data_IF_174264617658
#
_entry.id   IF_174264617658
#
_cell.length_a   1.000
_cell.length_b   1.000
_cell.length_c   1.000
_cell.angle_alpha   90.00
_cell.angle_beta   90.00
_cell.angle_gamma   90.00
#
_symmetry.space_group_name_H-M   'P 1'
#
loop_
_entity.id
_entity.type
_entity.pdbx_description
1 polymer ?
#
# COMPACT_ATOMS: atom_id res chain seq x y z
N UNK A 1 -1.94 25.31 -7.36
CA UNK A 1 -2.64 24.90 -6.08
C UNK A 1 -1.39 25.27 -5.03
N UNK A 2 -2.03 25.73 -3.51
CA UNK A 2 -1.05 25.97 -2.93
C UNK A 2 -0.48 24.71 -1.83
N UNK A 3 0.62 24.81 -1.34
CA UNK A 3 1.38 23.60 -0.91
C UNK A 3 0.06 22.61 0.01
N UNK A 4 0.05 23.49 0.76
CA UNK A 4 -1.15 22.75 2.18
C UNK A 4 -2.03 22.26 1.66
N UNK A 5 -2.80 22.67 1.26
CA UNK A 5 -3.37 22.25 0.01
C UNK A 5 -3.58 20.69 -0.45
N UNK A 6 -2.53 20.85 -1.37
CA UNK A 6 -2.10 19.53 -1.97
C UNK A 6 -1.86 18.23 -0.81
N UNK A 7 -1.22 18.75 -0.07
CA UNK A 7 -1.02 17.86 0.98
C UNK A 7 -2.36 17.30 1.44
N UNK A 8 -3.12 18.13 2.11
CA UNK A 8 -4.31 17.94 3.00
C UNK A 8 -5.32 17.38 1.57
N UNK A 9 -5.18 17.79 0.44
CA UNK A 9 -6.03 16.87 -0.86
C UNK A 9 -5.51 16.19 -0.65
N UNK A 10 -4.29 15.20 -0.92
CA UNK A 10 -3.87 14.31 -0.61
C UNK A 10 -3.42 13.18 -0.23
N UNK A 11 -3.68 13.01 1.58
CA UNK A 11 -4.03 12.88 2.53
C UNK A 11 -5.89 11.81 2.53
N UNK A 12 -6.59 13.47 1.92
CA UNK A 12 -8.17 12.77 1.75
C UNK A 12 -8.32 12.14 1.09
N UNK A 13 -7.62 11.75 -0.21
CA UNK A 13 -8.17 10.76 -0.94
C UNK A 13 -7.72 10.08 -1.29
N UNK A 14 -6.23 9.86 -0.61
CA UNK A 14 -5.52 8.56 -0.74
C UNK A 14 -5.77 7.72 0.65
N UNK A 15 -6.20 8.57 1.40
CA UNK A 15 -7.06 7.62 2.65
C UNK A 15 -8.11 7.27 2.58
N UNK A 16 -8.66 7.52 1.76
CA UNK A 16 -10.30 7.14 0.94
C UNK A 16 -9.63 5.65 0.23
N UNK A 17 -9.20 6.43 -0.47
CA UNK A 17 -8.96 5.25 -1.74
C UNK A 17 -7.96 4.10 -1.08
N UNK A 18 -7.24 3.98 -0.30
CA UNK A 18 -7.13 2.88 0.00
C UNK A 18 -7.96 2.42 1.46
N UNK A 19 -8.42 3.05 2.11
CA UNK A 19 -9.85 2.56 2.37
C UNK A 19 -10.85 1.48 1.60
N UNK A 20 -11.15 2.46 0.59
CA UNK A 20 -12.17 1.13 -0.26
C UNK A 20 -11.00 0.88 -0.97
N UNK A 21 -10.32 0.17 -1.33
CA UNK A 21 -9.01 -0.35 -1.99
C UNK A 21 -9.31 -1.67 -0.90
N UNK A 22 -8.49 -1.46 0.64
CA UNK A 22 -8.53 -2.60 1.43
C UNK A 22 -9.78 -3.26 1.74
N UNK A 23 -11.07 -2.65 1.36
CA UNK A 23 -12.10 -3.40 1.67
C UNK A 23 -12.70 -5.00 0.54
N UNK A 24 -11.95 -4.54 -0.46
CA UNK A 24 -12.00 -5.56 -1.62
C UNK A 24 -11.42 -6.94 -0.81
N UNK A 25 -9.94 -6.93 -0.62
CA UNK A 25 -8.83 -7.98 0.04
C UNK A 25 -10.20 -8.72 1.03
N UNK A 26 -10.41 -7.68 2.03
CA UNK A 26 -11.11 -7.86 3.48
C UNK A 26 -12.60 -8.91 2.89
N UNK A 27 -13.60 -7.97 2.14
CA UNK A 27 -14.48 -9.36 1.75
C UNK A 27 -14.38 -10.24 0.62
N UNK A 28 -13.51 -10.39 0.50
CA UNK A 28 -12.83 -11.38 -0.79
C UNK A 28 -12.36 -12.58 0.20
N UNK A 29 -11.74 -12.55 1.40
CA UNK A 29 -11.41 -12.84 2.34
C UNK A 29 -12.75 -13.67 3.36
N UNK A 30 -13.76 -12.77 2.96
CA UNK A 30 -14.69 -12.93 4.29
C UNK A 30 -16.12 -14.08 3.90
N UNK A 31 -15.91 -13.92 2.68
CA UNK A 31 -16.54 -14.53 1.83
C UNK A 31 -16.58 -15.79 0.91
N UNK A 32 -14.78 -16.12 1.16
CA UNK A 32 -14.28 -17.19 0.34
C UNK A 32 -13.77 -18.23 1.39
N UNK A 33 -13.99 -18.08 2.93
CA UNK A 33 -12.88 -19.13 3.47
C UNK A 33 -13.21 -20.62 3.58
N UNK A 34 -13.98 -20.96 2.88
CA UNK A 34 -13.91 -22.59 2.27
C UNK A 34 -13.47 -22.90 0.83
N UNK A 35 -13.14 -21.81 0.47
CA UNK A 35 -12.55 -22.04 -1.39
C UNK A 35 -11.56 -23.18 -1.36
N UNK A 36 -10.97 -23.57 -2.31
CA UNK A 36 -10.07 -24.29 -2.45
C UNK A 36 -8.78 -23.34 -2.39
N UNK A 37 -7.92 -23.85 -2.42
CA UNK A 37 -6.53 -22.87 -1.92
C UNK A 37 -6.10 -22.35 -2.80
N UNK A 38 -6.28 -22.69 -4.05
CA UNK A 38 -5.25 -22.42 -5.37
C UNK A 38 -6.44 -20.77 -5.94
N UNK A 39 -8.01 -21.58 -5.66
CA UNK A 39 -8.71 -20.54 -5.81
C UNK A 39 -8.90 -19.36 -5.02
N UNK A 40 -8.76 -19.58 -3.76
CA UNK A 40 -8.89 -18.64 -2.61
C UNK A 40 -7.14 -17.62 -3.03
N UNK A 41 -6.32 -18.28 -3.15
CA UNK A 41 -5.05 -17.23 -3.86
C UNK A 41 -4.87 -16.55 -4.77
N UNK A 42 -5.88 -17.05 -5.78
CA UNK A 42 -6.08 -16.72 -7.17
C UNK A 42 -6.77 -15.43 -6.93
N UNK A 43 -7.69 -15.16 -6.12
CA UNK A 43 -8.78 -14.05 -5.93
C UNK A 43 -8.68 -13.10 -5.11
N UNK A 44 -7.52 -13.95 -4.00
CA UNK A 44 -6.81 -12.69 -2.72
C UNK A 44 -5.87 -11.60 -4.04
N UNK A 45 -5.09 -12.29 -4.52
CA UNK A 45 -4.22 -11.83 -5.89
C UNK A 45 -4.87 -10.90 -6.75
N UNK A 46 -6.10 -11.30 -6.87
CA UNK A 46 -7.56 -10.33 -7.81
C UNK A 46 -7.50 -9.23 -7.40
N UNK A 47 -7.85 -9.42 -5.94
CA UNK A 47 -8.25 -8.35 -5.18
C UNK A 47 -7.42 -7.55 -4.71
N UNK A 48 -5.81 -8.00 -4.32
CA UNK A 48 -4.68 -7.44 -4.23
C UNK A 48 -4.50 -6.06 -5.28
N UNK A 49 -4.70 -6.39 -6.29
CA UNK A 49 -4.46 -5.62 -7.50
C UNK A 49 -5.71 -4.88 -7.76
N UNK A 50 -7.24 -4.77 -6.88
CA UNK A 50 -7.89 -3.97 -7.55
C UNK A 50 -7.83 -3.23 -6.42
N UNK A 51 -7.27 -3.51 -5.20
CA UNK A 51 -6.82 -2.52 -4.18
C UNK A 51 -6.00 -1.07 -4.83
N UNK A 52 -4.89 -1.86 -5.51
CA UNK A 52 -3.82 -1.43 -5.50
C UNK A 52 -4.17 -0.14 -6.79
N UNK A 53 -5.23 -0.57 -7.66
CA UNK A 53 -6.42 0.17 -8.48
C UNK A 53 -6.81 1.39 -7.96
N UNK A 54 -7.93 1.04 -7.27
CA UNK A 54 -8.36 2.23 -6.62
C UNK A 54 -7.90 2.85 -5.77
N UNK A 55 -6.54 2.63 -5.04
CA UNK A 55 -5.71 3.55 -4.58
C UNK A 55 -4.68 4.32 -5.28
N UNK A 56 -4.59 3.49 -6.40
CA UNK A 56 -3.77 4.57 -7.65
C UNK A 56 -4.86 5.31 -8.31
N UNK A 57 -6.11 5.18 -8.12
CA UNK A 57 -6.91 6.13 -8.93
C UNK A 57 -6.90 7.77 -8.23
N UNK A 58 -7.28 7.14 -6.67
CA UNK A 58 -7.25 8.40 -5.96
C UNK A 58 -6.05 8.66 -5.80
N UNK A 59 -4.74 8.46 -5.47
CA UNK A 59 -3.67 9.17 -5.94
C UNK A 59 -3.73 10.07 -7.52
N UNK A 60 -3.57 9.49 -8.48
CA UNK A 60 -3.88 9.94 -9.79
C UNK A 60 -4.83 11.10 -9.59
N UNK A 61 -5.91 11.30 -8.88
CA UNK A 61 -6.79 11.99 -8.87
C UNK A 61 -6.19 13.51 -8.13
N UNK A 62 -5.29 13.62 -7.31
CA UNK A 62 -4.65 14.77 -7.21
C UNK A 62 -3.23 14.92 -8.16
N UNK A 63 -2.26 13.73 -8.62
CA UNK A 63 -1.38 13.80 -9.25
C UNK A 63 -1.71 14.89 -10.53
N UNK A 64 -2.44 14.71 -11.14
CA UNK A 64 -3.03 15.50 -12.14
C UNK A 64 -3.28 16.78 -12.21
N UNK A 65 -3.18 17.43 -10.89
CA UNK A 65 -3.48 18.72 -10.95
C UNK A 65 -1.93 19.22 -11.14
N UNK A 66 -0.74 19.25 -10.90
CA UNK A 66 0.23 19.23 -10.30
C UNK A 66 0.97 18.42 -11.59
N UNK A 67 1.14 17.03 -11.90
CA UNK A 67 2.22 16.37 -13.30
C UNK A 67 1.01 15.92 -14.00
N UNK A 68 1.13 16.10 -15.34
CA UNK A 68 0.68 15.87 -16.63
C UNK A 68 0.99 14.23 -16.64
N UNK A 69 0.35 13.34 -18.08
CA UNK A 69 0.20 12.23 -18.28
C UNK A 69 0.82 11.24 -17.25
N UNK A 70 -0.30 11.36 -15.90
CA UNK A 70 -0.79 10.08 -14.87
C UNK A 70 -1.68 9.19 -15.29
N UNK A 71 -2.04 9.02 -16.49
CA UNK A 71 -3.12 8.09 -17.02
C UNK A 71 -3.27 6.14 -16.59
N UNK A 72 -1.39 5.94 -16.57
CA UNK A 72 -1.29 5.04 -16.57
C UNK A 72 -0.94 4.73 -15.06
N UNK A 73 -0.71 5.73 -14.07
CA UNK A 73 -0.83 5.36 -12.69
C UNK A 73 -1.25 4.33 -12.18
N UNK A 74 -2.92 4.35 -11.91
CA UNK A 74 -3.50 3.02 -11.60
C UNK A 74 -3.54 1.95 -11.71
N UNK A 75 -2.82 1.57 -13.29
CA UNK A 75 -2.23 0.87 -13.48
C UNK A 75 -0.51 0.01 -13.00
N UNK A 76 0.21 1.19 -13.03
CA UNK A 76 1.52 0.92 -12.08
C UNK A 76 1.07 0.69 -10.55
N UNK A 77 0.18 1.62 -9.97
CA UNK A 77 -0.07 0.75 -9.10
C UNK A 77 -0.58 -0.24 -8.48
N UNK A 78 -1.72 -0.76 -9.47
CA UNK A 78 -2.11 -2.22 -9.61
C UNK A 78 -0.63 -3.65 -9.34
N UNK A 79 -0.63 -3.80 -10.60
CA UNK A 79 1.11 -3.85 -10.77
C UNK A 79 1.99 -3.93 -9.46
N UNK A 80 2.17 -3.04 -8.73
CA UNK A 80 2.95 -2.98 -7.50
C UNK A 80 2.62 -3.94 -6.50
N UNK A 81 1.20 -3.73 -6.16
CA UNK A 81 0.18 -4.42 -5.41
C UNK A 81 0.45 -5.89 -5.58
N UNK A 82 0.10 -6.01 -6.74
CA UNK A 82 0.09 -7.47 -6.77
C UNK A 82 1.60 -7.85 -6.63
N UNK A 83 2.33 -7.88 -7.07
CA UNK A 83 3.98 -7.90 -6.21
C UNK A 83 3.88 -7.98 -4.80
N UNK A 84 3.37 -7.31 -4.04
CA UNK A 84 3.05 -7.08 -3.05
C UNK A 84 2.59 -7.68 -2.15
N UNK A 85 1.19 -8.39 -3.19
CA UNK A 85 -0.17 -9.89 -2.53
C UNK A 85 0.95 -10.36 -2.64
N UNK A 86 1.47 -11.29 -3.40
CA UNK A 86 2.05 -12.43 -3.61
C UNK A 86 3.65 -12.19 -2.73
N UNK A 87 4.03 -11.18 -1.98
CA UNK A 87 5.19 -11.76 -1.21
C UNK A 87 4.73 -12.01 0.03
N UNK A 88 3.44 -11.09 0.39
CA UNK A 88 2.49 -11.38 1.30
C UNK A 88 1.79 -12.89 1.53
N UNK A 89 1.35 -13.19 0.56
CA UNK A 89 0.74 -14.46 0.53
C UNK A 89 1.84 -15.48 0.76
N UNK A 90 3.06 -15.10 -0.03
CA UNK A 90 4.28 -16.20 0.20
C UNK A 90 4.35 -16.47 1.87
N UNK A 91 4.87 -15.42 2.18
CA UNK A 91 5.17 -14.98 3.75
C UNK A 91 3.91 -16.25 4.51
N UNK A 92 2.82 -15.29 4.15
CA UNK A 92 1.62 -16.31 5.14
C UNK A 92 1.63 -18.02 4.87
N UNK A 93 1.84 -17.89 3.84
CA UNK A 93 2.10 -20.10 3.58
C UNK A 93 3.29 -20.09 4.39
N UNK A 94 4.64 -19.97 4.04
CA UNK A 94 5.96 -19.93 4.98
C UNK A 94 5.64 -19.97 6.14
N UNK A 95 4.80 -19.08 6.82
CA UNK A 95 5.08 -18.94 8.43
C UNK A 95 3.56 -20.37 8.83
N UNK A 96 2.28 -20.70 8.11
CA UNK A 96 2.01 -21.67 8.17
C UNK A 96 2.27 -23.10 8.30
N UNK A 97 2.81 -23.47 7.27
CA UNK A 97 3.46 -24.84 7.11
C UNK A 97 4.64 -25.21 7.81
N UNK A 98 5.68 -24.32 8.27
CA UNK A 98 6.48 -24.48 8.62
C UNK A 98 7.56 -24.85 7.83
N UNK A 99 7.63 -24.68 6.73
CA UNK A 99 8.34 -25.10 5.02
C UNK A 99 9.78 -25.19 5.38
N UNK A 100 10.18 -24.40 6.32
CA UNK A 100 11.94 -24.15 6.40
C UNK A 100 12.53 -24.05 7.53
N UNK A 101 13.65 -24.31 8.06
CA UNK A 101 14.22 -23.54 9.37
C UNK A 101 14.28 -22.21 9.70
N UNK A 102 13.85 -22.07 10.71
CA UNK A 102 13.67 -20.21 11.63
C UNK A 102 14.45 -19.79 10.74
N UNK A 103 15.58 -19.99 10.61
CA UNK A 103 16.60 -18.97 10.48
C UNK A 103 16.90 -19.05 8.75
N UNK A 104 15.82 -19.60 8.03
CA UNK A 104 15.90 -19.42 6.54
C UNK A 104 14.35 -18.81 6.71
N UNK A 105 13.41 -19.28 7.14
CA UNK A 105 11.85 -18.43 7.11
C UNK A 105 12.13 -17.40 7.64
N UNK A 106 13.22 -16.55 8.31
CA UNK A 106 13.18 -15.10 8.67
C UNK A 106 14.30 -14.61 7.50
N UNK A 107 14.85 -15.05 7.01
CA UNK A 107 15.99 -14.37 5.85
C UNK A 107 14.98 -14.96 4.43
N UNK A 108 14.07 -15.47 4.32
CA UNK A 108 13.09 -15.59 2.77
C UNK A 108 12.28 -14.38 3.45
N UNK A 109 11.57 -14.31 4.71
CA UNK A 109 10.70 -13.37 4.79
C UNK A 109 11.17 -11.99 5.12
N UNK A 110 12.13 -11.42 5.33
CA UNK A 110 12.88 -10.34 5.00
C UNK A 110 13.09 -9.96 3.83
N UNK A 111 13.58 -10.93 2.49
CA UNK A 111 13.49 -10.67 1.09
C UNK A 111 12.56 -10.24 0.95
N UNK A 112 11.11 -11.00 1.21
CA UNK A 112 9.99 -10.81 0.25
C UNK A 112 9.10 -9.98 0.88
N UNK A 113 9.54 -9.40 2.32
CA UNK A 113 8.92 -8.21 2.76
C UNK A 113 9.16 -6.95 1.84
N UNK A 114 10.73 -7.02 1.92
CA UNK A 114 11.71 -5.83 1.18
C UNK A 114 11.17 -5.86 -0.12
N UNK A 115 11.11 -6.66 -0.87
CA UNK A 115 10.54 -6.73 -1.86
C UNK A 115 8.90 -6.33 -2.44
N UNK A 116 8.13 -6.46 -1.37
CA UNK A 116 6.47 -5.83 -1.44
C UNK A 116 6.89 -4.80 -0.99
N UNK A 117 7.49 -4.20 0.00
CA UNK A 117 7.64 -2.47 0.31
C UNK A 117 7.88 -1.76 -0.86
N UNK A 118 8.97 -2.19 -1.55
CA UNK A 118 9.29 -1.50 -2.99
C UNK A 118 8.75 -1.75 -4.49
N UNK A 119 8.06 -2.51 -4.37
CA UNK A 119 7.33 -2.72 -5.63
C UNK A 119 6.26 -1.82 -6.06
N UNK A 120 5.68 -0.69 -5.13
CA UNK A 120 4.33 -0.30 -5.77
C UNK A 120 5.35 1.22 -5.91
N UNK A 121 6.51 1.89 -5.03
CA UNK A 121 7.26 2.76 -5.28
C UNK A 121 7.99 2.52 -5.95
N UNK A 122 8.56 1.43 -6.39
CA UNK A 122 9.60 1.05 -7.97
C UNK A 122 8.38 1.51 -9.23
N UNK A 123 7.11 0.87 -9.30
CA UNK A 123 6.54 1.04 -10.55
C UNK A 123 5.75 2.28 -10.99
N UNK A 124 5.44 3.10 -9.60
CA UNK A 124 5.44 4.67 -10.00
C UNK A 124 6.77 5.26 -10.02
N UNK A 125 7.54 5.33 -9.99
CA UNK A 125 9.18 5.43 -10.06
C UNK A 125 9.07 5.89 -11.38
N UNK A 126 8.78 4.59 -12.41
CA UNK A 126 8.90 4.59 -13.69
C UNK A 126 8.07 5.80 -14.34
N UNK A 127 7.34 6.27 -14.01
CA UNK A 127 6.49 7.01 -14.61
C UNK A 127 6.69 9.07 -14.09
N UNK A 128 7.45 8.59 -12.92
CA UNK A 128 8.31 10.05 -12.35
C UNK A 128 9.71 10.36 -12.73
N UNK A 129 10.17 9.31 -12.78
CA UNK A 129 11.75 9.31 -13.24
C UNK A 129 11.82 10.36 -14.10
N UNK A 130 11.13 11.09 -15.22
CA UNK A 130 11.53 12.06 -16.32
C UNK A 130 10.83 13.11 -15.79
N UNK A 131 10.03 13.55 -14.71
CA UNK A 131 9.57 14.94 -14.41
C UNK A 131 9.80 15.14 -12.92
N UNK A 132 9.96 14.52 -12.39
CA UNK A 132 10.50 14.85 -10.87
C UNK A 132 12.22 15.08 -10.38
N UNK A 133 13.14 15.92 -10.00
CA UNK A 133 13.91 16.03 -9.49
C UNK A 133 14.31 14.71 -8.29
N UNK A 134 15.54 13.90 -8.56
CA UNK A 134 15.18 13.29 -6.79
C UNK A 134 14.55 12.04 -6.83
N UNK A 135 13.25 11.58 -8.15
CA UNK A 135 12.48 11.05 -8.03
C UNK A 135 12.29 9.10 -7.36
N UNK A 136 13.89 8.88 -7.42
CA UNK A 136 14.14 7.92 -6.85
C UNK A 136 14.04 7.50 -5.30
N UNK A 137 13.44 8.48 -4.61
CA UNK A 137 13.46 8.88 -3.28
C UNK A 137 12.06 8.75 -3.21
N UNK A 138 11.19 8.56 -4.45
CA UNK A 138 9.56 8.11 -4.11
C UNK A 138 9.26 6.64 -3.69
N UNK A 139 10.10 5.57 -4.21
CA UNK A 139 10.60 4.26 -3.80
C UNK A 139 10.68 4.07 -2.30
N UNK A 140 11.95 4.77 -1.61
CA UNK A 140 11.93 4.68 -0.20
C UNK A 140 10.75 5.51 0.39
N UNK A 141 10.62 6.35 -0.11
CA UNK A 141 9.78 7.34 0.76
C UNK A 141 8.02 6.06 0.59
N UNK A 142 7.74 5.65 -0.51
CA UNK A 142 6.36 4.29 -0.17
C UNK A 142 6.84 3.34 0.31
N UNK A 143 8.02 3.08 0.36
CA UNK A 143 8.23 1.61 1.26
C UNK A 143 8.50 2.03 2.59
N UNK A 144 8.59 3.35 3.46
CA UNK A 144 8.54 4.14 4.77
C UNK A 144 7.68 4.50 5.32
N UNK A 145 6.54 4.74 3.91
CA UNK A 145 5.68 4.97 4.74
C UNK A 145 4.27 3.75 4.44
N UNK A 146 4.61 3.05 4.02
CA UNK A 146 3.74 1.72 4.13
C UNK A 146 4.46 0.35 5.68
N UNK A 147 5.72 1.00 6.06
CA UNK A 147 6.26 0.31 7.13
C UNK A 147 5.52 1.06 8.27
N UNK A 148 5.58 2.60 8.45
CA UNK A 148 4.75 3.32 9.00
C UNK A 148 3.15 3.24 9.50
N UNK A 149 2.50 2.80 8.00
CA UNK A 149 0.95 2.45 7.91
C UNK A 149 0.76 0.83 8.65
N UNK A 150 1.93 0.22 8.17
CA UNK A 150 1.91 -1.57 8.61
C UNK A 150 1.90 -1.40 10.44
N UNK A 151 2.89 -0.33 10.98
CA UNK A 151 3.16 -0.12 12.21
C UNK A 151 2.18 0.07 13.09
N UNK A 152 1.67 1.02 12.39
CA UNK A 152 -0.09 1.74 13.05
C UNK A 152 -1.07 0.57 13.32
N UNK A 153 -1.19 0.02 12.00
CA UNK A 153 -2.27 -1.19 11.85
C UNK A 153 -2.09 -2.23 13.13
N UNK A 154 -0.53 -2.57 13.27
CA UNK A 154 -0.20 -4.09 14.02
C UNK A 154 -0.24 -3.45 15.58
N UNK A 155 -0.11 -2.31 15.70
CA UNK A 155 0.09 -1.31 17.29
C UNK A 155 -1.97 -1.39 17.63
N UNK A 156 -2.85 -1.50 16.71
CA UNK A 156 -4.09 -0.75 17.30
C UNK A 156 -4.69 -2.40 16.67
N UNK A 157 -4.80 -3.20 16.11
CA UNK A 157 -4.99 -3.95 15.78
C UNK A 157 -4.66 -5.51 17.08
N UNK A 158 -3.10 -5.62 17.05
CA UNK A 158 -3.28 -6.93 18.01
C UNK A 158 -3.39 -7.11 19.21
N UNK A 159 -3.04 -5.72 19.91
CA UNK A 159 -3.81 -5.64 21.89
C UNK A 159 -5.61 -5.75 21.35
N UNK A 160 -6.55 -5.49 20.35
CA UNK A 160 -7.63 -5.54 20.47
C UNK A 160 -8.09 -6.55 19.89
N UNK A 161 -7.64 -7.52 18.91
CA UNK A 161 -7.56 -8.93 18.73
C UNK A 161 -7.74 -10.17 20.09
N UNK A 162 -8.53 -10.96 19.32
CA UNK A 162 -8.45 -11.96 20.36
C UNK A 162 -9.21 -13.32 19.61
N UNK A 163 -9.14 -14.44 19.73
CA UNK A 163 -9.58 -15.15 19.05
C UNK A 163 -10.76 -15.92 19.83
N UNK A 164 -12.03 -16.40 19.53
CA UNK A 164 -13.52 -16.25 19.31
C UNK A 164 -14.03 -15.58 19.85
N UNK A 165 -13.69 -13.93 19.50
CA UNK A 165 -14.56 -12.80 19.50
C UNK A 165 -15.58 -12.88 18.32
N UNK A 166 -17.12 -12.05 18.47
CA UNK A 166 -17.62 -12.02 17.33
C UNK A 166 -17.13 -11.50 16.36
N UNK A 167 -17.75 -11.82 14.72
CA UNK A 167 -17.35 -11.54 13.86
C UNK A 167 -17.87 -9.93 13.40
N UNK A 168 -18.64 -9.26 14.35
CA UNK A 168 -18.59 -7.88 14.20
C UNK A 168 -17.88 -7.31 14.79
N UNK A 169 -17.18 -7.48 16.20
CA UNK A 169 -16.16 -7.25 16.87
C UNK A 169 -14.83 -7.07 15.80
N UNK A 170 -14.64 -8.67 15.56
CA UNK A 170 -12.90 -8.53 14.84
C UNK A 170 -13.34 -7.42 12.75
N UNK A 171 -14.20 -7.14 12.49
CA UNK A 171 -14.66 -6.33 11.06
C UNK A 171 -14.51 -4.87 12.05
N UNK A 172 -14.96 -4.68 12.91
CA UNK A 172 -14.82 -3.16 13.47
C UNK A 172 -13.29 -2.77 13.88
N UNK A 173 -12.93 -3.95 14.97
CA UNK A 173 -10.86 -3.47 14.98
C UNK A 173 -10.39 -3.47 13.72
N UNK A 174 -10.31 -4.44 12.86
CA UNK A 174 -10.00 -4.75 11.63
C UNK A 174 -10.20 -3.33 10.34
N UNK A 175 -11.19 -2.69 10.43
CA UNK A 175 -11.30 -1.46 9.73
C UNK A 175 -10.87 -0.24 10.17
N UNK A 176 -10.78 -0.21 11.00
CA UNK A 176 -10.87 0.96 12.69
C UNK A 176 -8.94 1.19 12.34
N UNK A 177 -8.11 -0.08 12.47
CA UNK A 177 -6.85 -0.06 11.82
C UNK A 177 -6.71 -0.47 10.73
N UNK A 178 -6.66 -0.43 9.86
CA UNK A 178 -7.17 -0.16 8.52
C UNK A 178 -7.06 1.18 7.52
N UNK A 179 -8.01 1.89 8.68
CA UNK A 179 -8.27 3.12 8.17
C UNK A 179 -7.35 4.18 8.73
N UNK A 180 -6.78 3.54 10.14
CA UNK A 180 -4.92 4.43 10.46
C UNK A 180 -4.16 4.07 9.67
N UNK A 181 -4.09 3.14 9.30
CA UNK A 181 -2.74 2.63 8.22
C UNK A 181 -2.99 3.31 7.06
N UNK A 182 -4.27 3.63 6.56
CA UNK A 182 -4.00 4.28 5.14
C UNK A 182 -4.18 6.08 5.84
N UNK A 183 -4.38 6.38 6.62
CA UNK A 183 -3.84 7.85 7.43
C UNK A 183 -2.58 8.00 7.24
N UNK A 184 -1.75 6.82 7.71
CA UNK A 184 -0.66 7.14 8.30
C UNK A 184 0.22 6.98 7.01
N UNK A 185 -0.19 6.14 5.90
CA UNK A 185 0.80 5.75 5.14
C UNK A 185 0.65 6.99 3.84
N UNK A 186 -0.33 7.84 3.97
CA UNK A 186 -1.34 9.10 3.01
C UNK A 186 -0.45 10.09 3.74
N UNK A 187 -0.22 10.14 4.90
CA UNK A 187 0.53 11.35 5.45
C UNK A 187 1.80 11.41 4.71
N UNK A 188 2.75 9.86 5.30
CA UNK A 188 4.36 10.00 4.89
C UNK A 188 4.53 10.36 3.08
N UNK A 189 3.48 9.75 2.31
CA UNK A 189 3.64 9.45 0.93
C UNK A 189 3.19 11.11 0.94
N UNK A 190 2.37 11.48 1.19
CA UNK A 190 1.99 13.09 0.66
C UNK A 190 2.73 14.03 1.03
N UNK A 191 3.87 13.78 2.16
CA UNK A 191 5.27 14.95 2.61
C UNK A 191 6.37 14.44 1.43
N UNK A 192 6.49 13.31 1.39
CA UNK A 192 7.55 13.20 0.33
C UNK A 192 7.39 13.19 -1.05
N UNK A 193 6.07 13.43 -1.85
CA UNK A 193 5.12 14.20 -3.00
C UNK A 193 5.93 15.89 -2.66
N UNK A 194 5.24 16.18 -1.90
CA UNK A 194 5.51 18.26 -1.50
C UNK A 194 7.00 18.32 -1.88
N UNK A 195 7.35 17.46 -1.43
CA UNK A 195 9.23 17.59 -1.41
C UNK A 195 9.34 17.32 -2.17
N UNK A 196 9.41 16.34 -3.10
CA UNK A 196 10.12 16.20 -4.74
C UNK A 196 9.85 17.40 -5.27
N UNK A 197 7.91 17.52 -5.21
CA UNK A 197 7.68 18.85 -6.23
C UNK A 197 8.64 20.24 -5.92
N UNK A 198 9.07 20.35 -4.80
CA UNK A 198 9.55 21.71 -4.03
C UNK A 198 11.19 21.21 -4.82
N UNK A 199 11.83 20.35 -4.37
CA UNK A 199 13.13 20.06 -5.25
C UNK A 199 13.20 19.98 -6.68
N UNK A 200 12.10 19.88 -7.03
CA UNK A 200 12.16 20.23 -8.88
C UNK A 200 11.54 21.31 -9.37
N UNK A 201 10.79 22.27 -8.00
CA UNK A 201 10.62 23.73 -8.51
C UNK A 201 12.27 24.25 -8.25
N UNK A 202 12.49 24.12 -7.18
CA UNK A 202 13.97 25.15 -7.31
C UNK A 202 15.45 24.69 -8.18
N UNK A 203 15.10 23.37 -8.73
CA UNK A 203 15.96 23.24 -10.04
C UNK A 203 15.56 23.94 -11.22
N UNK A 204 14.74 24.17 -11.50
CA UNK A 204 14.24 24.99 -12.95
C UNK A 204 13.80 26.02 -12.75
N UNK A 205 14.76 27.12 -11.49
CA UNK A 205 14.98 28.41 -10.87
C UNK A 205 16.12 28.35 -11.43
N UNK A 206 17.07 27.76 -11.95
CA UNK A 206 18.42 27.67 -11.67
C UNK A 206 19.04 27.46 -13.07
#
# INVERSE_FOLDING_TARGET
>A
MGRDRLWLSWFGWVTLGECAGFAVPSATYAITPSAPAPVQTALMLAAGCTEGYILGLAQARVLRRVLPGTRHWPTATALGAGIAWVCGLVIAELWSEAVLPLPATAGVTVVLAVTGLMSIGTAQWWLLRGRLARAGWWITGTAAAWVAGLAVFLTVSTPLWHEGQPTGAVVVIGMFAATLMAAAMAAVTGAVLWWLLSATTARSSV
#
